data_IF_726585299909
#
_entry.id   IF_726585299909
#
_cell.length_a   1.000
_cell.length_b   1.000
_cell.length_c   1.000
_cell.angle_alpha   90.00
_cell.angle_beta   90.00
_cell.angle_gamma   90.00
#
_symmetry.space_group_name_H-M   'P 1'
#
loop_
_entity.id
_entity.type
_entity.pdbx_description
1 polymer ?
#
# COMPACT_ATOMS: atom_id res chain seq x y z
N UNK A 1 -34.68 -39.02 -39.13
CA UNK A 1 -32.90 -38.69 -39.03
C UNK A 1 -33.30 -37.48 -38.19
N UNK A 2 -32.91 -38.33 -37.38
CA UNK A 2 -32.54 -37.56 -35.72
C UNK A 2 -31.31 -36.48 -35.95
N UNK A 3 -31.07 -35.32 -35.14
CA UNK A 3 -30.46 -34.46 -34.54
C UNK A 3 -29.01 -35.24 -33.92
N UNK A 4 -28.15 -34.34 -33.77
CA UNK A 4 -27.21 -33.82 -32.52
C UNK A 4 -26.33 -32.79 -32.80
N UNK A 5 -27.10 -31.42 -32.72
CA UNK A 5 -25.57 -30.25 -32.37
C UNK A 5 -24.84 -30.63 -31.09
N UNK A 6 -23.92 -31.16 -31.37
CA UNK A 6 -22.69 -30.41 -30.26
C UNK A 6 -22.38 -29.11 -30.23
N UNK A 7 -22.89 -28.34 -29.30
CA UNK A 7 -22.43 -27.28 -28.52
C UNK A 7 -21.58 -27.17 -27.45
N UNK A 8 -20.28 -27.77 -27.56
CA UNK A 8 -19.16 -27.53 -26.94
C UNK A 8 -18.55 -26.17 -26.33
N UNK A 9 -19.37 -25.51 -25.67
CA UNK A 9 -19.11 -24.69 -25.04
C UNK A 9 -18.50 -24.76 -23.66
N UNK A 10 -17.17 -24.76 -24.01
CA UNK A 10 -15.81 -25.13 -23.48
C UNK A 10 -15.71 -23.36 -22.40
N UNK A 11 -16.70 -23.34 -21.02
CA UNK A 11 -16.22 -22.60 -20.15
C UNK A 11 -14.92 -22.68 -19.83
N UNK A 12 -13.93 -21.95 -20.43
CA UNK A 12 -12.64 -21.72 -19.93
C UNK A 12 -12.45 -20.63 -18.80
N UNK A 13 -12.91 -21.41 -17.31
CA UNK A 13 -12.82 -20.53 -16.02
C UNK A 13 -11.49 -19.39 -16.13
N UNK A 14 -11.72 -18.39 -16.29
CA UNK A 14 -10.50 -17.32 -16.76
C UNK A 14 -10.62 -17.15 -15.43
N UNK A 15 -9.02 -17.70 -14.78
CA UNK A 15 -8.50 -17.30 -13.47
C UNK A 15 -8.58 -15.89 -12.90
N UNK A 16 -8.96 -15.66 -12.21
CA UNK A 16 -9.33 -13.88 -11.51
C UNK A 16 -8.37 -13.81 -10.57
N UNK A 17 -7.27 -13.05 -10.99
CA UNK A 17 -6.52 -12.74 -9.72
C UNK A 17 -7.06 -11.59 -8.80
N UNK A 18 -7.52 -12.42 -7.29
CA UNK A 18 -7.28 -11.70 -6.29
C UNK A 18 -6.73 -11.19 -6.07
N UNK A 19 -6.98 -10.14 -4.81
CA UNK A 19 -5.34 -9.82 -3.57
C UNK A 19 -6.17 -10.16 -2.34
N UNK A 20 -5.27 -11.36 -2.04
CA UNK A 20 -5.16 -11.62 -0.69
C UNK A 20 -4.50 -10.53 0.48
N UNK A 21 -5.58 -9.99 1.17
CA UNK A 21 -5.44 -8.60 1.88
C UNK A 21 -4.56 -9.50 3.23
N UNK A 22 -4.61 -10.37 3.82
CA UNK A 22 -4.46 -10.95 4.99
C UNK A 22 -2.53 -11.69 4.57
N UNK A 23 -2.83 -11.99 3.12
CA UNK A 23 -0.87 -12.38 3.19
C UNK A 23 -0.18 -10.77 2.65
N UNK A 24 -1.03 -10.00 2.18
CA UNK A 24 -0.39 -8.66 1.94
C UNK A 24 0.04 -8.24 3.37
N UNK A 25 -1.16 -8.19 4.47
CA UNK A 25 -0.84 -7.55 5.70
C UNK A 25 0.23 -7.76 6.85
N UNK A 26 0.39 -9.35 6.23
CA UNK A 26 1.51 -10.08 7.20
C UNK A 26 2.75 -9.20 6.78
N UNK A 27 2.89 -9.11 5.36
CA UNK A 27 4.74 -8.53 4.96
C UNK A 27 4.55 -6.45 5.14
N UNK A 28 3.47 -6.20 5.40
CA UNK A 28 3.37 -4.63 5.12
C UNK A 28 4.31 -3.91 6.51
N UNK A 29 4.67 -2.83 6.23
CA UNK A 29 5.50 -2.36 6.95
C UNK A 29 4.72 -0.77 7.19
N UNK A 30 5.12 -0.10 8.55
CA UNK A 30 4.99 1.99 8.70
C UNK A 30 5.69 2.30 7.68
N UNK A 31 5.54 2.72 6.34
CA UNK A 31 6.02 4.24 5.62
C UNK A 31 6.22 5.41 5.72
N UNK A 32 6.92 6.19 6.00
CA UNK A 32 7.21 7.13 6.20
C UNK A 32 6.92 8.44 5.13
N UNK A 33 5.87 8.67 4.64
CA UNK A 33 5.56 9.52 3.29
C UNK A 33 6.18 10.93 3.80
N UNK A 34 6.36 11.75 2.51
CA UNK A 34 7.26 13.25 2.28
C UNK A 34 6.93 14.05 3.82
N UNK A 35 5.82 14.31 4.24
CA UNK A 35 5.05 15.19 5.55
C UNK A 35 5.67 14.71 6.55
N UNK A 36 6.53 13.34 6.48
CA UNK A 36 6.66 12.46 8.25
C UNK A 36 5.52 12.13 8.69
N UNK A 37 4.12 11.52 7.69
CA UNK A 37 3.42 10.36 8.13
C UNK A 37 3.67 9.64 8.28
N UNK A 38 3.18 8.63 9.03
CA UNK A 38 3.50 6.71 8.45
C UNK A 38 2.63 6.39 8.05
N UNK A 39 2.28 5.26 6.82
CA UNK A 39 1.13 4.56 6.42
C UNK A 39 1.72 2.98 6.28
N UNK A 40 0.13 2.42 6.49
CA UNK A 40 0.42 1.17 6.26
C UNK A 40 -0.29 0.95 4.92
N UNK A 41 0.24 0.76 3.64
CA UNK A 41 -0.26 0.16 2.56
C UNK A 41 -1.02 -0.44 2.88
N UNK A 42 -2.12 -1.61 3.20
CA UNK A 42 -2.76 -2.65 3.62
C UNK A 42 -3.77 -2.10 4.69
N UNK A 43 -3.67 -0.96 5.50
CA UNK A 43 -4.69 -0.40 6.02
C UNK A 43 -5.22 0.47 5.17
N UNK A 44 -5.07 1.19 4.03
CA UNK A 44 -5.70 1.88 2.84
C UNK A 44 -6.23 1.27 2.22
N UNK A 45 -6.33 -0.41 2.18
CA UNK A 45 -7.06 -0.82 1.56
C UNK A 45 -8.07 -1.93 1.79
N UNK A 46 -9.29 -1.35 1.55
CA UNK A 46 -10.77 -2.46 1.85
C UNK A 46 -11.08 -3.48 0.90
N UNK A 47 -11.77 -4.38 1.54
CA UNK A 47 -12.05 -5.67 0.44
C UNK A 47 -13.32 -4.81 -0.40
N UNK A 48 -13.95 -3.79 -0.42
CA UNK A 48 -14.52 -2.87 -1.75
C UNK A 48 -13.55 -2.50 -2.01
N UNK A 49 -12.64 -2.18 -2.54
CA UNK A 49 -11.31 -1.76 -3.29
C UNK A 49 -10.67 -3.23 -4.01
N UNK A 50 -10.18 -4.09 -2.97
CA UNK A 50 -9.94 -5.34 -3.62
C UNK A 50 -10.76 -5.63 -4.46
N UNK A 51 -11.89 -5.87 -4.78
CA UNK A 51 -13.10 -6.14 -5.51
C UNK A 51 -12.89 -5.86 -7.17
N UNK A 52 -12.50 -4.59 -6.75
CA UNK A 52 -12.50 -3.70 -8.28
C UNK A 52 -10.95 -4.16 -8.81
N UNK A 53 -10.27 -4.12 -8.08
CA UNK A 53 -8.46 -4.76 -8.92
C UNK A 53 -8.68 -5.73 -9.57
N UNK A 54 -9.79 -6.72 -10.24
CA UNK A 54 -10.29 -7.93 -10.47
C UNK A 54 -10.01 -7.55 -12.21
N UNK A 55 -9.12 -8.24 -12.83
CA UNK A 55 -8.88 -7.97 -13.96
C UNK A 55 -8.38 -9.51 -14.65
N UNK A 56 -8.39 -9.87 -16.09
CA UNK A 56 -7.75 -11.23 -17.21
C UNK A 56 -5.94 -10.79 -16.57
N UNK A 57 -5.65 -9.54 -16.51
CA UNK A 57 -4.04 -9.44 -16.76
C UNK A 57 -3.78 -8.57 -15.00
N UNK A 58 -2.84 -9.15 -14.56
CA UNK A 58 -2.33 -9.07 -13.47
C UNK A 58 -1.70 -7.29 -13.34
N UNK A 59 -1.05 -7.01 -14.82
CA UNK A 59 -0.55 -5.79 -14.54
C UNK A 59 -1.62 -4.62 -14.69
N UNK A 60 -2.71 -4.87 -15.10
CA UNK A 60 -4.06 -3.87 -15.04
C UNK A 60 -4.71 -3.83 -13.59
N UNK A 61 -4.59 -5.21 -13.09
CA UNK A 61 -4.89 -5.00 -11.02
C UNK A 61 -4.09 -3.88 -10.66
N UNK A 62 -2.66 -4.28 -11.26
CA UNK A 62 -1.48 -3.72 -9.98
C UNK A 62 -1.84 -2.06 -10.13
N UNK A 63 -2.16 -1.91 -11.51
CA UNK A 63 -2.56 -0.54 -11.93
C UNK A 63 -3.57 0.33 -11.11
N UNK A 64 -4.48 -0.72 -10.83
CA UNK A 64 -5.95 0.06 -10.23
C UNK A 64 -5.49 -0.02 -8.97
N UNK A 65 -4.60 -1.03 -8.18
CA UNK A 65 -4.70 -1.24 -7.17
C UNK A 65 -3.48 -0.02 -6.37
N UNK A 66 -2.63 0.35 -7.26
CA UNK A 66 -1.78 1.84 -7.31
C UNK A 66 -2.40 3.14 -7.32
N UNK A 67 -3.29 3.00 -8.57
CA UNK A 67 -4.27 4.31 -8.18
C UNK A 67 -5.23 4.25 -7.32
N UNK A 68 -5.82 3.38 -6.83
CA UNK A 68 -6.53 3.26 -5.19
C UNK A 68 -6.02 3.65 -4.32
N UNK A 69 -4.96 2.84 -3.96
CA UNK A 69 -3.72 3.63 -2.93
C UNK A 69 -3.51 5.19 -2.80
N UNK A 70 -3.28 5.40 -4.31
CA UNK A 70 -2.63 6.78 -3.98
C UNK A 70 -3.75 7.36 -4.42
N UNK A 71 -5.20 7.00 -4.31
CA UNK A 71 -6.14 8.02 -3.82
C UNK A 71 -6.32 8.48 -2.42
N UNK A 72 -6.51 6.88 -1.60
CA UNK A 72 -6.72 7.21 -0.21
C UNK A 72 -5.21 7.99 0.71
N UNK A 73 -3.91 7.80 0.18
CA UNK A 73 -2.68 8.79 0.48
C UNK A 73 -3.47 9.87 0.63
N UNK A 74 -4.00 10.47 -0.67
CA UNK A 74 -4.15 11.91 -0.97
C UNK A 74 -5.54 12.24 0.04
N UNK A 75 -5.92 11.57 0.37
CA UNK A 75 -7.00 11.43 1.68
C UNK A 75 -6.38 11.82 3.15
N UNK A 76 -5.58 11.51 2.90
CA UNK A 76 -4.70 11.56 4.62
C UNK A 76 -3.86 11.94 4.51
N UNK A 77 -3.40 12.70 3.54
CA UNK A 77 -2.31 13.22 3.56
C UNK A 77 -2.40 14.96 2.45
N UNK A 78 -2.55 15.90 3.35
CA UNK A 78 -2.81 17.09 2.46
C UNK A 78 -1.91 17.50 1.28
N UNK A 79 -0.39 17.18 2.02
CA UNK A 79 0.89 17.33 0.75
C UNK A 79 0.98 16.47 -0.21
N UNK A 80 0.00 15.48 -0.78
CA UNK A 80 0.03 14.58 -1.63
C UNK A 80 0.80 14.92 -3.01
N UNK A 81 -0.38 16.05 -3.47
CA UNK A 81 0.14 17.34 -4.75
C UNK A 81 1.37 17.61 -4.84
N UNK A 82 2.29 18.04 -3.77
CA UNK A 82 3.50 18.16 -3.98
C UNK A 82 4.66 17.67 -3.80
N UNK A 83 4.06 16.16 -3.88
CA UNK A 83 4.97 14.52 -4.34
C UNK A 83 5.47 14.57 -5.38
N UNK A 84 6.71 13.65 -5.34
CA UNK A 84 7.39 13.28 -6.42
C UNK A 84 7.50 11.83 -7.09
N UNK A 85 7.39 11.34 -7.64
CA UNK A 85 7.71 9.90 -7.83
C UNK A 85 9.18 10.00 -9.03
N UNK A 86 10.22 10.09 -8.48
CA UNK A 86 11.26 10.43 -9.43
C UNK A 86 11.65 9.33 -10.29
N UNK A 87 11.74 9.80 -11.88
CA UNK A 87 12.74 8.75 -12.34
C UNK A 87 14.00 9.51 -12.16
N UNK A 88 15.03 8.04 -12.22
CA UNK A 88 16.58 8.55 -12.13
C UNK A 88 17.12 10.14 -12.98
N UNK A 89 17.95 10.94 -12.32
CA UNK A 89 18.70 12.06 -12.94
C UNK A 89 17.45 13.53 -13.22
N UNK A 90 16.48 13.30 -13.31
CA UNK A 90 15.66 14.30 -12.95
C UNK A 90 15.29 15.46 -12.09
N UNK A 91 15.56 16.52 -12.36
CA UNK A 91 15.13 17.49 -11.25
C UNK A 91 14.16 18.45 -10.98
N UNK A 92 13.49 18.40 -10.18
CA UNK A 92 11.96 18.53 -9.88
C UNK A 92 11.98 19.66 -8.16
N UNK A 93 11.19 20.62 -8.74
CA UNK A 93 10.97 21.28 -7.78
C UNK A 93 9.65 20.47 -7.03
N UNK A 94 8.95 19.84 -6.73
CA UNK A 94 8.29 18.53 -5.89
C UNK A 94 9.07 17.75 -5.04
N UNK A 95 8.50 17.80 -3.93
CA UNK A 95 9.36 16.78 -2.60
C UNK A 95 9.05 15.30 -2.84
N UNK A 96 10.77 15.03 -3.22
CA UNK A 96 10.85 13.35 -3.99
C UNK A 96 9.88 12.44 -2.84
N UNK A 97 9.36 11.24 -2.99
CA UNK A 97 8.88 10.05 -2.29
C UNK A 97 10.43 9.16 -2.19
N UNK A 98 11.01 8.50 -0.91
CA UNK A 98 11.70 7.88 -0.88
C UNK A 98 11.64 6.88 -1.76
N UNK A 99 12.90 6.21 -2.03
CA UNK A 99 12.80 4.79 -3.04
C UNK A 99 12.29 3.43 -2.35
N UNK A 100 12.74 3.43 -1.00
CA UNK A 100 12.09 2.81 -0.47
C UNK A 100 10.26 2.49 -0.50
N UNK A 101 9.95 3.29 -0.50
CA UNK A 101 8.49 3.56 -0.77
C UNK A 101 7.62 2.55 -1.67
N UNK A 102 8.15 2.63 -3.04
CA UNK A 102 8.05 1.81 -4.27
C UNK A 102 8.38 0.27 -4.02
N UNK A 103 9.53 0.58 -3.36
CA UNK A 103 9.67 -1.12 -2.92
C UNK A 103 9.06 -1.75 -2.44
N UNK A 104 8.66 -1.44 -0.85
CA UNK A 104 7.79 -1.86 -0.37
C UNK A 104 6.36 -2.02 -0.64
N UNK A 105 6.18 -1.29 -1.66
CA UNK A 105 4.79 -0.94 -2.65
C UNK A 105 4.41 -2.15 -3.36
N UNK A 106 5.64 -2.26 -3.94
CA UNK A 106 5.80 -3.57 -5.00
C UNK A 106 6.20 -5.15 -4.41
N UNK A 107 7.12 -4.70 -3.21
CA UNK A 107 6.66 -5.93 -2.17
C UNK A 107 5.06 -6.31 -1.72
N UNK A 108 4.47 -5.69 -1.21
CA UNK A 108 2.84 -5.84 -0.56
C UNK A 108 1.87 -6.35 -2.26
N UNK A 109 2.15 -5.94 -2.96
CA UNK A 109 1.44 -6.13 -4.02
C UNK A 109 1.84 -7.77 -4.88
N UNK A 110 3.32 -8.27 -4.70
CA UNK A 110 3.65 -8.95 -5.03
C UNK A 110 2.98 -10.20 -4.55
N UNK A 111 3.16 -10.27 -3.01
CA UNK A 111 2.75 -11.40 -2.03
C UNK A 111 1.13 -10.96 -1.92
N UNK A 112 0.29 -9.82 -2.24
CA UNK A 112 -1.12 -9.99 -2.26
C UNK A 112 -2.13 -10.07 -3.58
N UNK A 113 -1.35 -9.86 -4.59
CA UNK A 113 -1.78 -10.75 -6.16
C UNK A 113 -1.31 -12.48 -5.97
N UNK A 114 -0.33 -12.78 -4.99
CA UNK A 114 0.69 -14.18 -5.32
C UNK A 114 0.95 -14.44 -6.65
N UNK A 115 2.12 -12.84 -6.62
CA UNK A 115 2.94 -13.25 -8.07
C UNK A 115 4.10 -13.76 -7.59
N UNK A 116 4.37 -15.08 -8.68
CA UNK A 116 5.40 -15.38 -8.70
C UNK A 116 6.35 -14.78 -9.69
N UNK A 117 7.81 -14.92 -8.92
CA UNK A 117 9.08 -13.98 -9.47
C UNK A 117 9.28 -14.28 -10.85
N UNK A 118 8.44 -15.35 -11.65
CA UNK A 118 8.68 -15.78 -13.01
C UNK A 118 7.78 -14.49 -13.55
N UNK A 119 6.66 -14.58 -13.44
CA UNK A 119 5.20 -13.92 -14.14
C UNK A 119 5.70 -12.35 -14.21
N UNK A 120 6.53 -11.08 -13.15
CA UNK A 120 6.41 -10.22 -13.38
C UNK A 120 7.77 -9.81 -12.29
N UNK A 121 8.58 -9.56 -13.50
CA UNK A 121 10.35 -9.42 -12.60
C UNK A 121 9.99 -8.10 -11.64
N UNK A 122 10.57 -8.06 -10.77
CA UNK A 122 10.53 -6.94 -9.43
C UNK A 122 10.32 -5.76 -10.22
N UNK A 123 11.33 -5.43 -10.71
CA UNK A 123 12.22 -4.04 -11.54
C UNK A 123 11.43 -3.15 -12.19
N UNK A 124 10.62 -4.06 -12.62
CA UNK A 124 9.62 -3.92 -13.62
C UNK A 124 8.32 -3.61 -13.25
N UNK A 125 8.08 -4.20 -12.04
CA UNK A 125 6.81 -3.69 -11.41
C UNK A 125 7.16 -2.50 -10.36
N UNK A 126 8.11 -2.34 -9.69
CA UNK A 126 8.40 -0.73 -8.89
C UNK A 126 8.55 0.45 -10.40
N UNK A 127 8.86 0.13 -11.45
CA UNK A 127 9.35 0.96 -12.63
C UNK A 127 7.35 1.24 -12.96
N UNK A 128 6.72 0.49 -12.66
CA UNK A 128 5.23 0.49 -13.33
C UNK A 128 4.27 1.23 -11.94
N UNK A 129 4.50 0.88 -11.01
CA UNK A 129 4.16 1.31 -9.75
C UNK A 129 4.66 2.72 -9.64
N UNK A 130 6.12 3.29 -10.08
CA UNK A 130 6.36 4.93 -10.09
C UNK A 130 5.89 5.60 -11.15
N UNK A 131 6.20 4.96 -12.18
CA UNK A 131 4.99 5.41 -13.18
C UNK A 131 3.53 5.81 -13.31
N UNK A 132 2.75 5.01 -12.28
CA UNK A 132 1.60 5.22 -12.19
C UNK A 132 1.32 6.34 -11.15
N UNK A 133 2.20 6.07 -10.09
CA UNK A 133 2.35 7.11 -9.28
C UNK A 133 2.68 8.36 -9.52
N UNK A 134 3.40 9.17 -10.31
CA UNK A 134 3.38 10.41 -11.20
C UNK A 134 2.41 10.74 -12.08
N UNK A 135 2.15 9.63 -12.61
CA UNK A 135 1.18 9.92 -13.52
C UNK A 135 -0.11 10.84 -12.88
N UNK A 136 -0.24 9.62 -11.88
CA UNK A 136 -1.58 10.10 -10.45
C UNK A 136 -0.95 11.68 -9.97
N UNK A 137 -0.14 11.72 -9.56
CA UNK A 137 0.20 13.29 -9.39
C UNK A 137 0.19 14.45 -9.93
N UNK A 138 0.63 13.71 -11.31
CA UNK A 138 0.77 14.67 -12.22
C UNK A 138 -0.67 15.31 -12.36
N UNK A 139 -1.70 14.27 -12.43
CA UNK A 139 -3.06 14.52 -12.77
C UNK A 139 -3.90 15.43 -11.53
N UNK A 140 -3.46 15.08 -10.74
CA UNK A 140 -3.69 15.78 -9.06
C UNK A 140 -2.98 17.67 -9.12
N UNK A 141 -1.70 17.63 -9.68
CA UNK A 141 -1.49 19.17 -9.91
C UNK A 141 -2.06 19.36 -10.98
N UNK A 142 -2.11 19.22 -12.14
CA UNK A 142 -3.10 19.90 -13.20
C UNK A 142 -4.30 20.33 -12.81
N UNK A 143 -4.81 19.59 -11.64
CA UNK A 143 -6.52 20.21 -10.95
C UNK A 143 -6.20 21.37 -10.12
N UNK A 144 -5.06 21.38 -9.60
CA UNK A 144 -5.01 22.20 -8.72
C UNK A 144 -3.95 23.12 -8.25
N UNK A 145 -3.52 23.50 -9.32
CA UNK A 145 -2.21 24.13 -9.73
C UNK A 145 -1.77 25.53 -9.13
N UNK A 146 -2.91 26.01 -8.67
CA UNK A 146 -2.51 27.41 -7.97
C UNK A 146 -2.31 26.79 -6.82
N UNK A 147 -3.05 26.09 -5.88
CA UNK A 147 -2.89 25.30 -4.69
C UNK A 147 -1.81 24.81 -4.42
N UNK A 148 -1.07 24.06 -5.33
CA UNK A 148 0.31 23.33 -5.31
C UNK A 148 1.35 24.22 -4.93
N UNK A 149 1.46 25.66 -4.95
CA UNK A 149 2.67 26.33 -5.46
C UNK A 149 2.69 26.87 -3.62
N UNK A 150 1.20 27.35 -3.11
CA UNK A 150 1.15 27.66 -2.10
C UNK A 150 1.45 26.65 -1.12
N UNK A 151 1.03 25.07 -1.20
CA UNK A 151 1.06 24.21 -0.20
C UNK A 151 2.93 23.53 0.23
N UNK A 152 3.70 23.86 -1.37
CA UNK A 152 5.27 23.89 -1.26
C UNK A 152 5.79 25.11 -0.88
N UNK A 153 5.43 26.32 -0.74
CA UNK A 153 5.39 27.18 0.07
C UNK A 153 5.73 26.86 1.87
N UNK A 154 4.51 26.29 2.34
CA UNK A 154 3.83 25.76 3.79
C UNK A 154 4.62 25.07 4.05
N UNK A 155 4.72 23.80 2.69
CA UNK A 155 5.90 22.55 3.41
C UNK A 155 6.81 23.09 4.23
N UNK A 156 7.73 24.18 3.27
CA UNK A 156 9.17 24.18 3.58
C UNK A 156 9.01 24.87 4.33
N UNK A 157 7.95 25.96 4.96
CA UNK A 157 8.28 26.56 6.87
C UNK A 157 7.59 25.19 7.79
N UNK A 158 7.19 24.79 7.78
CA UNK A 158 6.87 23.27 8.55
C UNK A 158 7.80 22.39 8.80
N UNK A 159 8.45 22.04 7.52
CA UNK A 159 9.62 20.89 7.45
C UNK A 159 10.91 21.78 8.17
N UNK A 160 11.50 23.06 7.85
CA UNK A 160 12.07 24.04 8.78
C UNK A 160 11.77 24.45 10.13
N UNK A 161 10.57 24.23 10.99
CA UNK A 161 10.14 24.83 12.27
C UNK A 161 10.67 23.28 12.79
N UNK A 162 10.21 21.97 12.43
CA UNK A 162 10.15 20.46 13.09
C UNK A 162 11.83 20.02 13.16
N UNK A 163 12.79 20.87 12.15
CA UNK A 163 14.16 20.83 12.63
C UNK A 163 14.56 21.16 13.33
N UNK A 164 14.05 22.89 13.79
CA UNK A 164 14.52 23.63 15.36
C UNK A 164 14.42 22.63 15.71
N UNK A 165 13.35 21.64 16.38
CA UNK A 165 13.29 21.52 17.78
C UNK A 165 14.10 19.92 18.26
N UNK A 166 14.32 19.40 16.78
CA UNK A 166 15.21 18.27 16.81
C UNK A 166 16.73 18.02 17.41
N UNK A 167 17.11 19.54 17.19
CA UNK A 167 18.63 19.80 16.91
C UNK A 167 18.72 20.40 18.35
N UNK A 168 17.51 20.97 18.77
CA UNK A 168 17.06 21.03 20.20
C UNK A 168 17.54 19.41 21.49
N UNK A 169 17.11 18.47 20.81
CA UNK A 169 16.73 17.63 21.95
C UNK A 169 18.00 16.52 21.44
N UNK A 170 18.73 16.91 20.56
CA UNK A 170 20.15 16.29 20.73
C UNK A 170 21.65 16.92 20.91
N UNK A 171 21.33 18.00 21.89
CA UNK A 171 22.13 18.85 22.55
C UNK A 171 22.41 18.39 24.25
N UNK A 172 20.72 18.07 24.40
CA UNK A 172 20.85 17.44 26.09
C UNK A 172 21.53 15.95 26.16
N UNK A 173 22.25 15.27 25.19
CA UNK A 173 22.72 14.13 25.22
C UNK A 173 24.38 13.84 25.06
N UNK A 174 24.90 15.14 24.81
CA UNK A 174 26.36 14.83 24.90
C UNK A 174 27.05 15.75 25.78
N UNK A 175 27.58 15.57 27.03
CA UNK A 175 28.12 15.84 28.57
C UNK A 175 27.87 14.74 29.35
N UNK A 176 28.41 13.55 28.80
CA UNK A 176 29.18 12.70 29.89
C UNK A 176 29.43 11.57 29.42
N UNK A 177 30.17 11.20 28.71
CA UNK A 177 31.07 10.55 27.82
C UNK A 177 32.35 10.75 27.54
N UNK A 178 33.31 10.91 28.47
CA UNK A 178 34.21 11.62 28.68
C UNK A 178 34.63 10.04 29.97
N UNK A 179 35.37 8.96 29.03
CA UNK A 179 36.10 8.06 29.62
C UNK A 179 35.58 6.80 29.44
N UNK A 180 36.15 6.08 27.75
CA UNK A 180 36.39 4.65 27.79
C UNK A 180 37.09 4.77 26.40
N UNK A 181 38.49 4.86 26.11
CA UNK A 181 39.18 4.48 25.22
C UNK A 181 39.49 2.76 25.62
N UNK A 182 38.75 1.80 25.04
CA UNK A 182 39.91 0.39 24.66
C UNK A 182 39.98 -0.18 23.37
N UNK A 183 41.33 -0.40 22.43
CA UNK A 183 41.17 -0.44 21.26
C UNK A 183 40.94 -1.52 20.76
N UNK A 184 40.65 -2.46 19.21
CA UNK A 184 41.03 -3.42 18.62
C UNK A 184 39.66 -3.59 17.38
N UNK A 185 40.15 -2.85 15.93
CA UNK A 185 40.88 -3.44 15.18
C UNK A 185 41.17 -5.13 14.92
N UNK A 186 40.48 -5.21 13.47
CA UNK A 186 40.62 -6.76 13.07
C UNK A 186 39.29 -7.48 13.20
N UNK A 187 38.92 -8.35 11.84
CA UNK A 187 38.30 -9.55 11.75
C UNK A 187 37.24 -9.50 11.13
N UNK A 188 37.59 -10.49 9.92
CA UNK A 188 37.01 -11.09 8.81
C UNK A 188 35.89 -11.82 9.26
N UNK A 189 34.42 -11.51 8.08
CA UNK A 189 33.17 -12.79 8.51
C UNK A 189 33.51 -12.97 7.62
N UNK A 190 34.02 -14.80 7.80
CA UNK A 190 33.03 -15.51 7.09
C UNK A 190 33.34 -16.62 8.07
N UNK A 191 32.18 -17.03 8.60
CA UNK A 191 31.71 -18.35 8.75
C UNK A 191 30.23 -18.69 8.86
N UNK A 192 30.05 -19.86 8.89
CA UNK A 192 28.57 -20.97 8.28
C UNK A 192 27.77 -20.40 9.74
N UNK A 193 26.62 -20.21 9.42
CA UNK A 193 25.63 -20.04 10.46
C UNK A 193 24.81 -21.14 10.72
N UNK A 194 24.78 -22.22 11.33
CA UNK A 194 24.49 -23.22 12.10
C UNK A 194 22.98 -22.75 13.08
N UNK A 195 21.75 -22.72 12.18
CA UNK A 195 20.75 -22.70 13.22
C UNK A 195 20.55 -23.41 13.46
N UNK A 196 20.34 -23.17 15.20
CA UNK A 196 19.97 -23.69 16.50
C UNK A 196 19.07 -23.37 16.32
N UNK A 197 17.96 -24.75 16.29
CA UNK A 197 16.11 -24.78 16.76
C UNK A 197 16.27 -24.86 17.95
N UNK A 198 15.74 -23.70 19.35
CA UNK A 198 15.18 -24.15 20.65
C UNK A 198 13.88 -24.14 20.66
N UNK A 199 13.62 -25.90 20.92
CA UNK A 199 12.33 -26.19 20.73
C UNK A 199 11.42 -25.52 22.02
N UNK A 200 10.61 -24.02 21.62
CA UNK A 200 9.80 -23.51 22.65
C UNK A 200 8.77 -24.45 22.80
N UNK A 201 8.61 -25.22 23.56
CA UNK A 201 7.09 -25.64 24.53
C UNK A 201 6.24 -25.20 24.99
N UNK A 202 5.42 -24.25 24.21
CA UNK A 202 4.86 -23.59 24.47
C UNK A 202 3.23 -24.18 24.80
N UNK A 203 2.96 -23.74 26.33
CA UNK A 203 2.23 -24.26 26.53
C UNK A 203 0.55 -23.73 26.30
N UNK A 204 -0.12 -24.91 26.24
CA UNK A 204 -1.96 -24.65 25.39
C UNK A 204 -2.65 -23.75 26.31
N UNK A 205 -3.09 -23.04 25.33
CA UNK A 205 -4.13 -22.07 25.58
C UNK A 205 -5.69 -22.85 25.69
N UNK A 206 -6.99 -23.09 26.78
CA UNK A 206 -7.23 -23.84 26.78
C UNK A 206 -8.72 -22.86 26.39
N UNK A 207 -9.77 -23.00 25.30
CA UNK A 207 -10.82 -22.60 24.49
C UNK A 207 -11.55 -21.49 25.49
N UNK A 208 -11.80 -20.01 24.51
CA UNK A 208 -13.08 -19.87 25.59
C UNK A 208 -14.00 -19.81 24.03
N UNK A 209 -15.31 -20.66 24.50
CA UNK A 209 -16.59 -20.45 23.77
C UNK A 209 -17.30 -19.52 24.18
N UNK A 210 -17.20 -18.56 22.84
CA UNK A 210 -18.34 -17.34 23.11
C UNK A 210 -19.49 -18.11 22.53
N UNK A 211 -20.18 -18.17 23.83
CA UNK A 211 -22.10 -17.82 23.11
C UNK A 211 -22.65 -16.66 22.74
N UNK A 212 -23.45 -17.01 22.05
CA UNK A 212 -24.85 -15.93 21.56
C UNK A 212 -24.45 -14.77 20.73
N UNK A 213 -25.45 -14.07 19.94
CA UNK A 213 -26.92 -14.05 20.30
C UNK A 213 -27.35 -14.11 18.64
N UNK A 214 -28.22 -14.51 18.49
CA UNK A 214 -29.17 -14.25 17.61
C UNK A 214 -29.97 -13.27 17.25
N UNK A 215 -29.83 -12.98 16.08
CA UNK A 215 -30.78 -11.34 16.14
C UNK A 215 -31.52 -12.29 14.95
N UNK A 216 -33.34 -12.05 15.18
CA UNK A 216 -34.05 -12.03 14.50
C UNK A 216 -34.48 -11.11 14.17
N UNK A 217 -35.34 -11.00 12.89
CA UNK A 217 -36.12 -9.60 12.53
C UNK A 217 -35.13 -8.66 11.95
N UNK A 218 -35.49 -8.02 10.73
CA UNK A 218 -37.38 -7.59 10.25
C UNK A 218 -37.55 -7.48 8.58
N UNK A 219 -38.35 -8.26 8.29
CA UNK A 219 -39.02 -7.90 6.59
C UNK A 219 -39.21 -6.98 6.71
N UNK A 220 -38.98 -6.14 5.47
CA UNK A 220 -39.51 -4.84 4.71
C UNK A 220 -40.33 -5.08 3.88
N UNK A 221 -40.93 -5.06 4.20
CA UNK A 221 -42.36 -5.17 2.96
C UNK A 221 -42.21 -4.30 2.00
N UNK A 222 -42.54 -4.89 0.55
CA UNK A 222 -42.74 -4.43 -0.73
C UNK A 222 -43.77 -3.35 -1.10
N UNK A 223 -43.97 -2.39 -1.15
CA UNK A 223 -44.50 -1.37 -1.65
C UNK A 223 -44.62 -1.19 -3.24
N UNK A 224 -45.59 -2.10 -3.84
CA UNK A 224 -45.52 -1.75 -5.08
C UNK A 224 -46.72 -0.41 -5.52
N UNK A 225 -46.13 0.49 -6.43
CA UNK A 225 -46.61 1.62 -6.75
C UNK A 225 -47.40 1.31 -8.33
N UNK A 226 -48.25 0.91 -8.98
CA UNK A 226 -48.68 1.04 -10.32
C UNK A 226 -48.72 2.63 -10.74
N UNK A 227 -48.52 2.59 -11.93
CA UNK A 227 -48.90 3.29 -13.42
C UNK A 227 -50.09 4.11 -12.89
N UNK A 228 -49.85 5.73 -13.28
CA UNK A 228 -50.94 6.37 -13.79
C UNK A 228 -50.22 6.77 -15.42
N UNK A 229 -50.41 6.01 -16.57
CA UNK A 229 -51.21 7.09 -17.40
C UNK A 229 -52.33 7.90 -17.62
N UNK A 230 -51.69 8.96 -17.79
CA UNK A 230 -52.68 10.06 -18.52
C UNK A 230 -52.53 11.41 -19.09
N UNK A 231 -52.38 11.23 -19.99
CA UNK A 231 -53.57 12.12 -21.41
C UNK A 231 -52.89 14.08 -20.89
N UNK A 232 -52.19 14.46 -22.02
CA UNK A 232 -52.47 15.37 -22.81
C UNK A 232 -51.70 16.14 -24.15
#
# INVERSE_FOLDING_TARGET
MGTSTACDEGEQSQNLVLFDHEAASRVDAPMALPSGKKVLLTSLVNLDDTSKWTSKKVETSIERAVIAVSHKIASCDRFTSIYCAPESGRSTRYVPMKPGFFTHFAYVLTVGFGIDDTVINKTSLISTITSTTRNFLNRMRKKKQQVVDELLAEFREETKNNRADDDNHQRVYVQDAHDREVYGELGRFDVDNEVYYEEMEGEGMEGQEMEGENMEGENMEREEMEDDETQR
#
